data_IF_182974117130
#
_entry.id   IF_182974117130
#
_cell.length_a   1.000
_cell.length_b   1.000
_cell.length_c   1.000
_cell.angle_alpha   90.00
_cell.angle_beta   90.00
_cell.angle_gamma   90.00
#
_symmetry.space_group_name_H-M   'P 1'
#
loop_
_entity.id
_entity.type
_entity.pdbx_description
1 polymer ?
#
# COMPACT_ATOMS: atom_id res chain seq x y z
N UNK A 1 -2.31 -62.60 49.27
CA UNK A 1 -2.88 -62.47 50.97
C UNK A 1 -2.41 -61.43 51.87
N UNK A 2 -3.69 -60.81 51.78
CA UNK A 2 -3.66 -59.22 52.41
C UNK A 2 -3.51 -59.49 53.91
N UNK A 3 -2.45 -59.46 54.64
CA UNK A 3 -2.11 -59.20 55.83
C UNK A 3 -3.02 -58.63 56.72
N UNK A 4 -4.29 -59.81 57.11
CA UNK A 4 -5.42 -58.97 58.34
C UNK A 4 -4.87 -59.41 59.88
N UNK A 5 -4.64 -58.50 60.19
CA UNK A 5 -4.93 -58.45 61.95
C UNK A 5 -6.39 -58.71 62.29
N UNK A 6 -6.57 -59.31 63.62
CA UNK A 6 -7.66 -58.83 63.85
C UNK A 6 -7.57 -58.98 65.39
N UNK A 7 -8.04 -57.92 66.37
CA UNK A 7 -7.91 -58.36 67.33
C UNK A 7 -9.54 -58.02 68.04
N UNK A 8 -9.87 -58.76 69.20
CA UNK A 8 -11.20 -58.94 69.96
C UNK A 8 -10.69 -58.53 71.40
N UNK A 9 -11.85 -57.37 71.71
CA UNK A 9 -11.77 -57.14 73.05
C UNK A 9 -13.17 -56.95 74.05
N UNK A 10 -12.79 -56.71 75.01
CA UNK A 10 -14.01 -56.23 75.89
C UNK A 10 -14.17 -55.15 76.14
N UNK A 11 -16.11 -54.49 76.47
CA UNK A 11 -15.62 -53.27 76.92
C UNK A 11 -14.59 -52.81 77.88
N UNK A 12 -14.15 -53.64 78.65
CA UNK A 12 -13.38 -53.09 79.81
C UNK A 12 -12.08 -53.24 79.40
N UNK A 13 -11.07 -53.23 78.44
CA UNK A 13 -10.22 -53.63 77.47
C UNK A 13 -9.26 -54.46 77.54
N UNK A 14 -9.96 -55.85 78.05
CA UNK A 14 -8.91 -57.07 77.96
C UNK A 14 -9.41 -57.74 76.64
N UNK A 15 -8.26 -58.24 76.42
CA UNK A 15 -8.33 -58.69 74.75
C UNK A 15 -8.28 -59.95 75.36
N UNK A 16 -9.10 -60.38 74.39
CA UNK A 16 -9.92 -61.89 74.03
C UNK A 16 -9.42 -62.89 73.22
N UNK A 17 -8.89 -62.06 71.91
CA UNK A 17 -8.19 -63.01 70.75
C UNK A 17 -7.40 -61.74 70.40
N UNK A 18 -6.64 -62.11 69.35
CA UNK A 18 -5.36 -61.33 68.73
C UNK A 18 -4.49 -61.89 68.11
N UNK A 19 -4.81 -61.76 66.57
CA UNK A 19 -4.09 -62.38 65.66
C UNK A 19 -3.34 -61.51 64.83
N UNK A 20 -1.90 -61.26 65.63
CA UNK A 20 -0.36 -60.64 65.04
C UNK A 20 0.33 -61.59 64.16
N UNK A 21 0.24 -61.49 62.88
CA UNK A 21 0.92 -63.15 62.12
C UNK A 21 2.55 -62.19 62.35
N UNK A 22 3.29 -61.22 62.34
CA UNK A 22 4.52 -61.01 63.03
C UNK A 22 4.66 -59.55 63.45
N UNK A 23 3.64 -58.65 63.64
CA UNK A 23 4.11 -57.44 63.78
C UNK A 23 2.61 -56.83 64.31
N UNK A 24 2.62 -56.09 65.99
CA UNK A 24 1.02 -55.63 65.98
C UNK A 24 1.44 -54.40 65.71
N UNK A 25 0.44 -54.44 64.72
CA UNK A 25 0.41 -53.08 63.55
C UNK A 25 -0.83 -52.09 64.43
N UNK A 26 -1.72 -52.80 64.64
CA UNK A 26 -2.94 -51.45 65.07
C UNK A 26 -2.42 -51.51 67.10
N UNK A 27 -2.14 -50.94 67.52
CA UNK A 27 -1.44 -50.88 69.25
C UNK A 27 -2.71 -50.13 70.12
N UNK A 28 -3.80 -50.91 69.94
CA UNK A 28 -5.23 -50.31 70.39
C UNK A 28 -4.46 -49.87 71.72
N UNK A 29 -5.40 -48.69 71.93
CA UNK A 29 -5.42 -47.97 73.52
C UNK A 29 -6.88 -47.93 74.12
N UNK A 30 -7.16 -47.86 75.21
CA UNK A 30 -7.83 -47.53 75.91
C UNK A 30 -8.81 -46.30 75.77
N UNK A 31 -8.49 -45.50 75.25
CA UNK A 31 -9.39 -44.25 74.37
C UNK A 31 -9.74 -44.52 73.21
N UNK A 32 -8.86 -45.36 72.04
CA UNK A 32 -9.50 -46.27 70.86
C UNK A 32 -10.77 -47.22 71.19
N UNK A 33 -10.63 -47.56 72.12
CA UNK A 33 -11.80 -49.01 72.70
C UNK A 33 -13.41 -47.88 73.09
N UNK A 34 -13.05 -47.05 73.53
CA UNK A 34 -14.08 -46.03 74.20
C UNK A 34 -13.91 -45.41 73.21
N UNK A 35 -13.56 -44.67 72.20
CA UNK A 35 -14.16 -44.34 70.73
C UNK A 35 -14.92 -45.13 70.27
N UNK A 36 -14.66 -46.39 69.97
CA UNK A 36 -15.20 -47.32 69.34
C UNK A 36 -16.52 -47.58 69.41
N UNK A 37 -17.18 -47.89 71.04
CA UNK A 37 -17.91 -48.25 71.96
C UNK A 37 -19.01 -46.84 71.35
N UNK A 38 -18.37 -46.06 71.52
CA UNK A 38 -19.34 -44.57 71.47
C UNK A 38 -20.07 -44.37 70.02
N UNK A 39 -18.71 -44.64 69.05
CA UNK A 39 -19.15 -44.27 67.69
C UNK A 39 -19.87 -45.30 66.53
N UNK A 40 -19.70 -46.82 67.73
CA UNK A 40 -20.49 -47.96 67.29
C UNK A 40 -19.40 -48.95 65.66
N UNK A 41 -19.01 -47.68 64.84
CA UNK A 41 -18.14 -48.46 64.01
C UNK A 41 -16.90 -46.63 63.28
N UNK A 42 -15.60 -47.35 63.40
CA UNK A 42 -14.70 -45.46 63.23
C UNK A 42 -14.27 -46.70 62.11
N UNK A 43 -13.31 -46.00 61.30
CA UNK A 43 -12.09 -46.07 59.81
C UNK A 43 -11.48 -45.38 60.52
N UNK A 44 -10.19 -46.06 59.93
CA UNK A 44 -9.21 -45.08 60.56
C UNK A 44 -7.84 -45.44 59.96
N UNK A 45 -6.39 -44.77 59.34
CA UNK A 45 -5.45 -45.55 59.02
C UNK A 45 -4.18 -45.50 60.17
N UNK A 46 -3.53 -46.61 59.93
CA UNK A 46 -2.21 -46.67 60.68
C UNK A 46 -1.21 -47.16 59.70
N UNK A 47 -0.24 -45.82 59.68
CA UNK A 47 0.47 -45.79 58.31
C UNK A 47 0.05 -46.10 56.88
N UNK A 48 0.22 -47.22 56.24
CA UNK A 48 -0.09 -47.90 55.38
C UNK A 48 -1.64 -49.06 55.23
N UNK A 49 -1.83 -48.96 56.28
CA UNK A 49 -2.81 -50.02 57.29
C UNK A 49 -4.20 -49.58 57.12
N UNK A 50 -5.20 -50.23 56.69
CA UNK A 50 -6.77 -49.51 56.69
C UNK A 50 -6.90 -50.29 57.63
N UNK A 51 -7.45 -49.79 58.98
CA UNK A 51 -8.16 -50.30 59.98
C UNK A 51 -9.72 -49.87 60.22
N UNK A 52 -10.36 -50.91 60.56
CA UNK A 52 -12.08 -50.51 61.11
C UNK A 52 -12.10 -51.26 62.49
N UNK A 53 -12.03 -50.33 63.33
CA UNK A 53 -13.09 -50.61 64.30
C UNK A 53 -14.56 -50.99 64.30
N UNK A 54 -15.11 -51.82 65.12
CA UNK A 54 -16.61 -52.22 65.29
C UNK A 54 -17.12 -52.41 66.20
N UNK A 55 -18.04 -52.30 67.15
CA UNK A 55 -19.01 -53.03 68.23
C UNK A 55 -19.86 -54.21 67.87
N UNK A 56 -19.49 -55.57 67.95
CA UNK A 56 -20.10 -56.79 68.00
C UNK A 56 -20.63 -57.40 68.99
N UNK A 57 -22.39 -57.30 69.07
CA UNK A 57 -22.91 -57.86 70.08
C UNK A 57 -22.83 -59.61 69.68
N UNK A 58 -22.35 -59.92 71.27
CA UNK A 58 -22.97 -61.80 71.23
C UNK A 58 -23.20 -62.46 72.41
N UNK A 59 -23.85 -62.70 72.52
CA UNK A 59 -24.69 -63.27 73.41
C UNK A 59 -25.11 -62.53 74.92
N UNK A 60 -25.29 -61.15 74.35
CA UNK A 60 -25.91 -60.16 75.21
C UNK A 60 -24.83 -59.46 75.73
N UNK A 61 -23.83 -59.31 75.38
CA UNK A 61 -22.66 -58.94 75.72
C UNK A 61 -21.92 -57.91 74.57
N UNK A 62 -21.22 -56.85 74.52
CA UNK A 62 -20.64 -56.07 73.26
C UNK A 62 -19.17 -56.06 73.37
N UNK A 63 -18.80 -56.71 71.97
CA UNK A 63 -17.38 -57.16 72.24
C UNK A 63 -17.02 -55.80 71.01
N UNK A 64 -15.55 -55.33 71.08
CA UNK A 64 -15.05 -54.37 70.33
C UNK A 64 -13.95 -55.38 69.55
N UNK A 65 -13.97 -55.23 68.14
CA UNK A 65 -13.53 -55.81 67.11
C UNK A 65 -12.59 -55.28 66.49
N UNK A 66 -11.44 -54.78 66.14
CA UNK A 66 -10.54 -54.08 65.27
C UNK A 66 -9.88 -54.94 64.04
N UNK A 67 -9.71 -54.62 63.17
CA UNK A 67 -9.16 -55.50 61.65
C UNK A 67 -8.36 -54.51 61.07
N UNK A 68 -7.34 -54.68 60.60
CA UNK A 68 -6.18 -53.66 59.66
C UNK A 68 -5.88 -54.46 58.76
N UNK A 69 -5.93 -53.88 57.27
CA UNK A 69 -5.70 -54.64 56.31
C UNK A 69 -4.54 -53.84 55.32
N UNK A 70 -3.45 -54.05 54.87
CA UNK A 70 -2.64 -53.43 54.06
C UNK A 70 -3.18 -53.92 52.57
N UNK A 71 -3.37 -52.46 52.16
CA UNK A 71 -4.02 -52.82 50.50
C UNK A 71 -2.84 -52.09 49.60
N UNK A 72 -2.40 -52.74 49.65
CA UNK A 72 -0.86 -53.12 48.40
C UNK A 72 -1.37 -53.13 46.90
N UNK A 73 -2.85 -53.52 46.59
CA UNK A 73 -3.24 -53.21 45.09
C UNK A 73 -3.46 -51.85 44.97
N UNK A 74 -4.08 -50.79 46.05
CA UNK A 74 -4.72 -49.93 45.75
C UNK A 74 -3.34 -48.78 45.50
N UNK A 75 -2.36 -48.98 46.64
CA UNK A 75 -0.60 -48.44 46.52
C UNK A 75 -0.37 -48.72 45.27
N UNK A 76 -0.08 -50.22 44.85
CA UNK A 76 0.46 -50.10 43.60
C UNK A 76 -0.48 -49.37 42.24
N UNK A 77 -1.56 -49.37 42.39
CA UNK A 77 -2.45 -49.04 41.18
C UNK A 77 -2.06 -47.38 41.52
N UNK A 78 -1.94 -47.10 42.39
CA UNK A 78 -1.58 -45.28 42.70
C UNK A 78 -0.81 -44.70 41.97
N UNK A 79 0.46 -45.86 42.34
CA UNK A 79 1.39 -45.38 41.36
C UNK A 79 1.75 -45.61 40.47
N UNK A 80 1.38 -46.46 40.02
CA UNK A 80 1.15 -46.92 38.03
C UNK A 80 0.46 -45.71 37.88
N UNK A 81 -0.78 -45.42 38.12
CA UNK A 81 -1.49 -44.37 37.62
C UNK A 81 -0.73 -42.94 37.65
N UNK A 82 0.10 -42.97 38.86
CA UNK A 82 0.45 -41.34 38.67
C UNK A 82 2.07 -41.61 37.91
N UNK A 83 2.31 -42.46 37.78
CA UNK A 83 4.00 -42.35 36.64
C UNK A 83 3.49 -42.50 35.43
N UNK A 84 1.69 -43.12 35.36
CA UNK A 84 1.61 -43.16 33.32
C UNK A 84 1.20 -41.32 33.24
N UNK A 85 0.33 -41.00 34.78
CA UNK A 85 -0.30 -39.52 34.33
C UNK A 85 1.45 -38.42 34.01
N UNK A 86 2.26 -38.85 34.78
CA UNK A 86 3.63 -37.83 34.50
C UNK A 86 3.93 -38.68 33.37
N UNK A 87 4.22 -39.72 32.24
CA UNK A 87 4.57 -40.40 31.62
C UNK A 87 3.97 -39.48 30.47
N UNK A 88 2.51 -39.12 30.39
CA UNK A 88 1.65 -38.62 29.37
C UNK A 88 1.94 -37.23 29.24
N UNK A 89 2.26 -36.45 30.65
CA UNK A 89 2.10 -35.24 30.87
C UNK A 89 3.32 -34.51 30.15
N UNK A 90 4.80 -35.07 30.22
CA UNK A 90 6.16 -34.98 29.83
C UNK A 90 5.70 -35.59 28.33
N UNK A 91 5.02 -36.62 27.59
CA UNK A 91 4.83 -36.64 26.48
C UNK A 91 3.95 -35.99 25.72
N UNK A 92 2.72 -35.25 26.02
CA UNK A 92 2.29 -33.72 25.78
C UNK A 92 3.14 -32.44 26.08
N UNK A 93 3.93 -32.32 27.04
CA UNK A 93 4.87 -31.16 27.12
C UNK A 93 5.32 -31.41 25.86
N UNK A 94 5.87 -31.81 25.40
CA UNK A 94 7.47 -32.52 24.69
C UNK A 94 6.67 -32.40 22.73
N UNK A 95 5.35 -32.73 22.93
CA UNK A 95 4.65 -32.72 21.74
C UNK A 95 4.48 -31.22 21.53
N UNK A 96 4.09 -30.26 22.14
CA UNK A 96 3.20 -29.16 22.23
C UNK A 96 4.92 -28.18 22.24
N UNK A 97 5.65 -28.59 22.06
CA UNK A 97 7.13 -27.83 22.51
C UNK A 97 7.52 -28.10 20.87
N UNK A 98 8.06 -28.88 20.01
CA UNK A 98 7.94 -29.92 18.77
C UNK A 98 6.99 -28.87 17.99
N UNK A 99 6.02 -28.78 18.25
CA UNK A 99 4.58 -28.33 17.54
C UNK A 99 4.94 -26.63 17.38
N UNK A 100 5.14 -26.12 18.41
CA UNK A 100 5.12 -24.88 18.49
C UNK A 100 6.37 -24.24 17.52
N UNK A 101 7.45 -25.08 18.09
CA UNK A 101 8.78 -24.86 17.15
C UNK A 101 8.59 -24.45 15.93
N UNK A 102 8.09 -25.54 15.32
CA UNK A 102 7.54 -26.25 13.62
C UNK A 102 6.63 -25.00 13.49
N UNK A 103 5.94 -24.56 13.58
CA UNK A 103 4.62 -23.76 13.86
C UNK A 103 5.88 -21.67 13.90
N UNK A 104 6.36 -21.56 14.68
CA UNK A 104 6.84 -20.27 14.76
C UNK A 104 7.82 -20.50 13.37
N UNK A 105 8.82 -21.45 13.03
CA UNK A 105 9.75 -21.89 12.03
C UNK A 105 8.68 -21.38 10.73
N UNK A 106 7.46 -22.23 10.41
CA UNK A 106 6.89 -21.99 9.25
C UNK A 106 6.18 -20.58 9.19
N UNK A 107 5.58 -19.89 10.06
CA UNK A 107 4.95 -18.55 9.80
C UNK A 107 5.93 -17.59 10.18
N UNK A 108 6.87 -17.15 11.17
CA UNK A 108 7.51 -16.23 11.73
C UNK A 108 8.73 -16.10 10.76
N UNK A 109 9.41 -17.05 10.34
CA UNK A 109 11.08 -16.73 9.29
C UNK A 109 9.99 -16.22 7.82
N UNK A 110 9.40 -16.29 7.21
CA UNK A 110 9.03 -15.77 6.18
C UNK A 110 8.38 -14.39 6.17
N UNK A 111 7.60 -14.16 7.32
CA UNK A 111 7.80 -12.75 7.69
C UNK A 111 8.91 -11.79 7.73
N UNK A 112 9.74 -12.49 8.97
CA UNK A 112 10.91 -11.62 9.07
C UNK A 112 11.95 -11.54 7.57
N UNK A 113 11.93 -12.62 6.97
CA UNK A 113 12.33 -12.24 5.37
C UNK A 113 11.90 -11.22 4.52
N UNK A 114 10.51 -11.30 4.38
CA UNK A 114 9.39 -9.98 4.22
C UNK A 114 10.45 -8.71 4.48
N UNK A 115 10.33 -8.42 5.89
CA UNK A 115 10.74 -7.28 6.61
C UNK A 115 12.45 -6.91 5.97
N UNK A 116 13.31 -7.95 6.24
CA UNK A 116 14.74 -7.80 6.18
C UNK A 116 14.60 -7.67 4.51
N UNK A 117 13.96 -8.00 3.17
CA UNK A 117 14.09 -7.56 1.98
C UNK A 117 13.68 -6.10 2.20
N UNK A 118 12.22 -5.62 2.30
CA UNK A 118 11.49 -4.40 2.37
C UNK A 118 13.18 -3.04 2.94
N UNK A 119 13.60 -3.58 4.05
CA UNK A 119 14.17 -2.84 4.62
C UNK A 119 15.49 -2.25 3.65
N UNK A 120 15.79 -3.48 2.85
CA UNK A 120 16.87 -2.86 1.72
C UNK A 120 16.46 -1.85 0.47
N UNK A 121 14.78 -1.52 0.76
CA UNK A 121 14.36 -0.67 -0.53
C UNK A 121 14.69 0.50 -0.13
N UNK A 122 15.33 1.17 -0.82
CA UNK A 122 15.55 2.50 -0.62
C UNK A 122 15.37 3.67 -2.06
N UNK A 123 15.50 4.68 -1.98
CA UNK A 123 15.10 5.81 -3.17
C UNK A 123 16.14 4.90 -4.12
N UNK A 124 16.98 4.50 -3.81
CA UNK A 124 18.20 4.07 -4.65
C UNK A 124 18.63 2.70 -5.28
N UNK A 125 17.41 2.49 -4.79
CA UNK A 125 17.18 0.78 -5.13
C UNK A 125 16.07 0.11 -4.94
N UNK A 126 14.59 1.32 -5.62
CA UNK A 126 13.61 1.02 -5.58
C UNK A 126 12.95 0.00 -6.72
N UNK A 127 13.68 -0.92 -7.43
CA UNK A 127 13.92 -1.49 -8.08
C UNK A 127 13.45 -3.14 -7.43
N UNK A 128 14.28 -3.23 -6.62
CA UNK A 128 14.14 -4.46 -5.68
C UNK A 128 12.52 -4.87 -5.66
N UNK A 129 12.91 -6.37 -5.58
CA UNK A 129 11.02 -6.50 -5.21
C UNK A 129 11.04 -7.37 -4.31
N UNK A 130 9.87 -7.50 -3.28
CA UNK A 130 9.89 -8.84 -2.07
C UNK A 130 9.58 -10.13 -2.89
N UNK A 131 10.58 -11.40 -2.52
CA UNK A 131 10.17 -12.40 -2.90
C UNK A 131 8.71 -13.11 -2.43
N UNK A 132 8.30 -13.32 -3.59
CA UNK A 132 6.81 -14.07 -3.63
C UNK A 132 7.14 -15.48 -4.19
N UNK A 133 6.98 -16.74 -2.58
CA UNK A 133 7.31 -18.05 -2.84
C UNK A 133 5.91 -18.86 -2.77
N UNK A 134 4.40 -18.58 -2.45
CA UNK A 134 3.43 -19.02 -2.87
C UNK A 134 2.55 -17.66 -2.82
N UNK A 135 1.96 -17.54 -4.32
CA UNK A 135 0.94 -17.14 -4.53
C UNK A 135 -0.35 -16.96 -3.85
N UNK A 136 -0.39 -18.22 -3.29
CA UNK A 136 -1.82 -18.32 -2.85
C UNK A 136 -1.94 -18.57 -1.19
N UNK A 137 -1.16 -18.13 -0.81
CA UNK A 137 -0.79 -17.82 0.28
C UNK A 137 -1.53 -16.25 0.82
N UNK A 138 -1.46 -15.75 2.04
CA UNK A 138 -1.71 -14.43 2.95
C UNK A 138 -0.23 -13.94 2.55
N UNK A 139 0.56 -14.34 2.75
CA UNK A 139 1.90 -13.88 2.76
C UNK A 139 2.65 -13.49 1.32
N UNK A 140 2.23 -14.46 0.27
CA UNK A 140 2.14 -14.52 -1.15
C UNK A 140 1.03 -13.26 -1.60
N UNK A 141 0.23 -12.73 -1.33
CA UNK A 141 -0.88 -11.77 -1.72
C UNK A 141 -0.29 -10.66 -1.18
N UNK A 142 0.11 -10.03 0.42
CA UNK A 142 0.38 -9.20 0.67
C UNK A 142 2.01 -8.76 -0.14
N UNK A 143 2.72 -9.84 -0.25
CA UNK A 143 4.15 -9.50 -1.26
C UNK A 143 3.59 -9.22 -2.46
N UNK A 144 3.02 -9.59 -3.12
CA UNK A 144 2.60 -9.09 -4.89
C UNK A 144 1.70 -7.36 -4.82
N UNK A 145 0.78 -7.42 -3.77
CA UNK A 145 0.48 -6.49 -3.36
C UNK A 145 1.36 -5.18 -3.30
N UNK A 146 2.53 -5.56 -2.39
CA UNK A 146 3.72 -4.70 -1.95
C UNK A 146 3.93 -4.29 -3.26
N UNK A 147 4.65 -5.00 -3.94
CA UNK A 147 5.44 -5.42 -5.40
C UNK A 147 4.78 -4.38 -6.55
N UNK A 148 3.05 -4.29 -6.65
CA UNK A 148 2.68 -3.48 -7.32
C UNK A 148 3.01 -1.80 -7.11
N UNK A 149 2.25 -1.89 -5.36
CA UNK A 149 2.58 -0.39 -4.94
C UNK A 149 4.71 0.32 -5.48
N UNK A 150 5.16 -0.87 -4.84
CA UNK A 150 6.56 -0.40 -5.53
C UNK A 150 7.03 -0.23 -6.88
N UNK A 151 6.30 -0.94 -7.89
CA UNK A 151 6.26 -0.66 -9.15
C UNK A 151 5.44 0.72 -9.35
N UNK A 152 4.64 1.21 -8.96
CA UNK A 152 3.91 2.58 -9.11
C UNK A 152 4.97 3.67 -8.18
N UNK A 153 5.57 3.28 -7.03
CA UNK A 153 6.42 4.30 -6.65
C UNK A 153 7.66 4.66 -7.88
N UNK A 154 8.18 3.41 -8.52
CA UNK A 154 9.30 3.34 -9.19
C UNK A 154 8.77 4.06 -10.06
N UNK A 155 7.84 3.89 -10.62
CA UNK A 155 7.59 4.91 -12.11
C UNK A 155 7.32 6.14 -11.98
N UNK A 156 6.56 6.77 -11.10
CA UNK A 156 6.57 7.89 -10.26
C UNK A 156 7.94 8.48 -10.19
N UNK A 157 8.68 8.09 -9.45
CA UNK A 157 10.32 8.20 -8.85
C UNK A 157 10.88 8.20 -10.28
N UNK A 158 11.24 7.03 -11.06
CA UNK A 158 11.47 7.45 -12.66
C UNK A 158 11.14 8.75 -13.37
N UNK A 159 9.83 9.26 -13.38
CA UNK A 159 9.67 9.87 -13.94
C UNK A 159 9.82 11.49 -13.84
N UNK A 160 9.72 11.58 -12.31
CA UNK A 160 10.12 12.60 -11.55
C UNK A 160 11.51 13.10 -11.58
N UNK A 161 12.42 11.89 -11.58
CA UNK A 161 14.12 12.17 -11.94
C UNK A 161 14.13 12.40 -13.84
N UNK A 162 13.80 11.59 -14.41
CA UNK A 162 13.44 12.13 -15.46
C UNK A 162 12.94 13.53 -15.85
N UNK A 163 12.34 14.21 -15.70
CA UNK A 163 11.80 15.48 -15.43
C UNK A 163 12.95 16.51 -15.31
N UNK A 164 12.98 16.32 -13.53
CA UNK A 164 14.39 17.10 -13.18
C UNK A 164 15.94 17.31 -14.50
N UNK A 165 16.21 15.69 -14.57
CA UNK A 165 16.80 16.17 -15.63
C UNK A 165 16.96 16.47 -17.36
N UNK A 166 15.69 16.51 -17.91
CA UNK A 166 15.13 17.14 -18.78
C UNK A 166 14.82 18.70 -19.10
N UNK A 167 14.59 18.92 -17.81
CA UNK A 167 14.47 20.69 -17.31
C UNK A 167 15.86 21.09 -17.48
N UNK A 168 16.53 20.30 -16.70
CA UNK A 168 18.36 21.32 -16.57
C UNK A 168 18.96 21.41 -17.88
N UNK A 169 18.73 19.91 -18.78
CA UNK A 169 19.31 20.09 -20.29
C UNK A 169 17.96 21.41 -20.92
N UNK A 170 16.94 21.41 -21.07
CA UNK A 170 15.88 22.53 -21.60
C UNK A 170 16.24 23.82 -21.24
N UNK A 171 16.55 23.95 -19.81
CA UNK A 171 17.40 25.57 -19.70
C UNK A 171 19.07 25.57 -19.70
N UNK A 172 19.58 24.93 -20.15
CA UNK A 172 20.92 25.22 -20.21
C UNK A 172 21.38 25.09 -21.52
N UNK A 173 20.76 24.92 -22.42
CA UNK A 173 21.04 25.05 -23.78
C UNK A 173 20.26 26.79 -24.74
N UNK A 174 19.47 27.15 -23.95
CA UNK A 174 19.20 28.58 -24.23
C UNK A 174 19.73 29.56 -23.42
N UNK A 175 20.42 28.93 -22.31
CA UNK A 175 21.27 30.20 -21.50
C UNK A 175 23.00 30.33 -22.09
N UNK A 176 23.18 28.78 -22.21
CA UNK A 176 24.75 28.85 -22.91
C UNK A 176 24.82 29.50 -24.27
N UNK A 177 23.33 29.80 -25.05
CA UNK A 177 23.29 30.16 -26.24
C UNK A 177 23.29 31.83 -25.83
N UNK A 178 22.83 32.48 -25.34
CA UNK A 178 22.53 33.70 -24.44
C UNK A 178 24.30 34.45 -24.14
N UNK A 179 24.46 33.30 -23.33
CA UNK A 179 25.70 34.05 -22.50
C UNK A 179 26.72 33.75 -23.79
N UNK A 180 26.58 33.21 -24.50
CA UNK A 180 27.68 33.13 -25.32
C UNK A 180 27.38 33.98 -26.77
N UNK A 181 26.02 34.65 -27.18
CA UNK A 181 26.20 35.80 -27.75
C UNK A 181 26.49 36.82 -27.35
N UNK A 182 26.28 37.09 -25.76
CA UNK A 182 26.31 38.43 -25.06
C UNK A 182 28.01 38.29 -24.97
N UNK A 183 29.08 37.12 -24.87
CA UNK A 183 30.71 37.15 -24.84
C UNK A 183 31.11 37.45 -26.02
N UNK A 184 30.27 36.63 -27.25
CA UNK A 184 31.27 37.36 -28.81
C UNK A 184 30.93 38.70 -28.23
N UNK A 185 29.44 39.35 -28.20
CA UNK A 185 29.38 40.82 -28.51
C UNK A 185 30.31 41.52 -27.90
N UNK A 186 30.90 41.49 -27.18
CA UNK A 186 31.77 41.95 -26.21
C UNK A 186 33.36 41.59 -26.49
N UNK A 187 34.10 40.28 -26.78
CA UNK A 187 35.31 40.34 -27.49
C UNK A 187 35.64 41.28 -28.30
N UNK A 188 34.90 42.32 -29.08
CA UNK A 188 35.92 43.21 -30.07
C UNK A 188 34.43 43.94 -30.58
N UNK A 189 34.64 45.00 -30.75
CA UNK A 189 34.34 46.20 -31.23
C UNK A 189 33.30 45.77 -32.65
N UNK A 190 31.62 46.09 -32.59
CA UNK A 190 31.30 45.71 -33.66
C UNK A 190 30.19 46.68 -34.04
N UNK A 191 29.35 46.37 -35.18
CA UNK A 191 28.53 47.60 -35.58
C UNK A 191 27.27 47.76 -35.12
N UNK A 192 26.28 49.25 -35.19
CA UNK A 192 25.39 49.23 -34.48
C UNK A 192 24.85 48.02 -34.77
N UNK A 193 24.36 47.29 -36.06
CA UNK A 193 23.23 46.41 -36.48
C UNK A 193 23.51 45.13 -35.65
N UNK A 194 25.10 44.87 -36.08
CA UNK A 194 25.92 43.52 -34.89
C UNK A 194 25.61 43.53 -33.89
N UNK A 195 25.26 44.87 -33.04
CA UNK A 195 24.54 44.79 -31.46
C UNK A 195 23.65 44.91 -31.33
N UNK A 196 22.35 45.02 -32.28
CA UNK A 196 21.20 45.03 -32.18
C UNK A 196 20.91 43.54 -32.73
N UNK A 197 21.37 43.04 -33.68
CA UNK A 197 21.18 41.72 -34.13
C UNK A 197 21.61 40.49 -32.45
N UNK A 198 22.65 40.93 -31.89
CA UNK A 198 23.11 39.87 -30.63
C UNK A 198 22.27 40.67 -29.67
N UNK A 199 21.89 41.56 -29.03
CA UNK A 199 21.02 41.80 -28.03
C UNK A 199 19.58 41.21 -28.92
N UNK A 200 19.09 40.81 -29.83
CA UNK A 200 17.82 40.53 -30.36
C UNK A 200 17.49 39.05 -29.85
N UNK A 201 18.87 38.52 -30.25
CA UNK A 201 18.81 36.99 -30.81
C UNK A 201 18.99 36.25 -28.84
N UNK A 202 19.78 37.54 -28.46
CA UNK A 202 19.76 36.75 -26.58
C UNK A 202 18.32 37.17 -26.00
N UNK A 203 17.75 38.57 -26.45
CA UNK A 203 16.29 38.45 -26.32
C UNK A 203 15.60 37.52 -26.20
N UNK A 204 15.78 36.77 -27.66
CA UNK A 204 14.49 35.33 -27.69
C UNK A 204 15.03 35.03 -27.13
N UNK A 205 16.12 34.36 -26.71
CA UNK A 205 16.52 33.28 -25.77
C UNK A 205 16.06 33.46 -24.52
N UNK A 206 15.87 34.88 -23.81
CA UNK A 206 15.56 34.92 -23.17
C UNK A 206 14.11 35.19 -22.47
N UNK A 207 13.48 35.37 -23.72
CA UNK A 207 11.67 34.89 -23.62
C UNK A 207 11.67 33.47 -23.90
N UNK A 208 12.07 32.70 -24.53
CA UNK A 208 12.54 30.67 -24.58
C UNK A 208 12.34 30.43 -23.07
N UNK A 209 13.45 31.07 -22.03
CA UNK A 209 13.63 30.32 -20.91
C UNK A 209 11.93 30.63 -20.06
N UNK A 210 12.03 31.92 -20.10
CA UNK A 210 10.32 32.32 -19.27
C UNK A 210 9.22 31.48 -19.55
N UNK A 211 9.19 31.18 -21.09
CA UNK A 211 8.00 30.47 -21.70
C UNK A 211 8.35 28.99 -20.67
N UNK A 212 9.50 28.62 -20.82
CA UNK A 212 9.66 27.19 -20.70
C UNK A 212 9.42 27.33 -18.73
N UNK A 213 9.96 28.26 -18.08
CA UNK A 213 9.40 28.17 -16.79
C UNK A 213 8.00 28.19 -16.80
N UNK A 214 7.20 29.29 -17.33
CA UNK A 214 5.44 29.24 -17.16
C UNK A 214 5.20 28.08 -17.44
N UNK A 215 5.67 27.39 -18.37
CA UNK A 215 4.82 26.03 -18.65
C UNK A 215 5.34 24.85 -17.80
N UNK A 216 6.38 25.40 -16.69
CA UNK A 216 6.53 24.38 -15.92
C UNK A 216 5.94 24.52 -14.44
N UNK A 217 5.85 26.15 -14.26
CA UNK A 217 4.92 26.50 -13.03
C UNK A 217 3.35 26.09 -13.26
N UNK A 218 2.68 26.23 -14.51
CA UNK A 218 1.27 25.62 -14.88
C UNK A 218 1.46 24.16 -14.59
N UNK A 219 2.40 23.52 -15.13
CA UNK A 219 2.24 22.14 -14.77
C UNK A 219 2.46 22.36 -13.20
N UNK A 220 2.70 22.38 -11.83
CA UNK A 220 2.72 22.03 -11.10
C UNK A 220 1.55 22.55 -10.26
N UNK A 221 1.13 23.50 -10.81
CA UNK A 221 -0.04 24.12 -10.33
C UNK A 221 -1.41 22.97 -10.86
N UNK A 222 -1.11 22.33 -11.71
CA UNK A 222 -2.03 21.78 -12.45
C UNK A 222 -1.80 20.41 -11.60
N UNK A 223 -0.51 19.84 -11.19
CA UNK A 223 -0.30 18.72 -10.36
C UNK A 223 -0.31 18.78 -9.15
N UNK A 224 0.04 19.99 -8.15
CA UNK A 224 -0.20 19.96 -6.99
C UNK A 224 -1.17 20.88 -6.34
N UNK A 225 -2.11 21.74 -6.54
CA UNK A 225 -2.71 22.24 -6.18
C UNK A 225 -4.32 21.70 -7.11
N UNK A 226 -4.71 20.96 -7.07
CA UNK A 226 -5.99 20.50 -7.51
C UNK A 226 -7.11 20.90 -6.72
N UNK A 227 -6.80 20.68 -5.04
CA UNK A 227 -7.64 21.44 -4.07
C UNK A 227 -7.70 23.13 -3.81
N UNK A 228 -6.63 23.85 -4.35
CA UNK A 228 -6.79 24.97 -4.32
C UNK A 228 -7.00 25.67 -5.15
N UNK A 229 -7.22 25.49 -6.65
CA UNK A 229 -7.62 25.93 -7.93
C UNK A 229 -9.25 26.42 -7.57
N UNK A 230 -9.27 27.54 -7.60
CA UNK A 230 -10.75 27.94 -7.94
C UNK A 230 -11.22 27.56 -9.13
N UNK A 231 -12.53 26.63 -8.98
CA UNK A 231 -13.05 26.40 -10.05
C UNK A 231 -14.32 27.19 -10.20
N UNK A 232 -14.69 27.88 -11.17
CA UNK A 232 -15.70 28.84 -11.21
C UNK A 232 -16.42 28.26 -12.87
N UNK A 233 -18.32 28.73 -13.11
CA UNK A 233 -18.72 28.68 -14.01
C UNK A 233 -18.12 29.46 -15.14
N UNK A 234 -17.48 28.75 -16.50
CA UNK A 234 -16.40 29.46 -17.59
C UNK A 234 -17.50 28.89 -18.58
N UNK A 235 -17.61 29.76 -19.78
CA UNK A 235 -18.16 29.71 -20.62
C UNK A 235 -16.43 29.70 -21.78
N UNK A 236 -17.25 28.57 -22.46
CA UNK A 236 -16.07 27.56 -23.06
C UNK A 236 -16.44 28.50 -24.97
N UNK A 237 -16.83 29.36 -25.21
CA UNK A 237 -16.72 29.95 -26.60
C UNK A 237 -15.90 31.52 -26.36
N UNK A 238 -16.05 31.70 -25.13
CA UNK A 238 -15.83 32.99 -24.77
C UNK A 238 -14.45 32.85 -24.07
N UNK A 239 -13.64 31.60 -23.38
CA UNK A 239 -11.97 30.89 -23.39
C UNK A 239 -11.73 30.76 -24.64
N UNK A 240 -12.56 30.62 -25.54
CA UNK A 240 -11.95 30.21 -26.95
C UNK A 240 -11.65 31.47 -28.16
N UNK A 241 -12.31 32.47 -28.07
CA UNK A 241 -12.11 33.35 -28.40
C UNK A 241 -11.10 34.73 -27.59
N UNK A 242 -11.08 34.40 -26.71
CA UNK A 242 -9.65 35.16 -25.85
C UNK A 242 -8.57 34.35 -26.15
N UNK A 243 -8.38 32.84 -26.22
CA UNK A 243 -7.33 32.03 -26.80
C UNK A 243 -7.01 32.45 -28.15
N UNK A 244 -8.09 32.64 -28.88
CA UNK A 244 -7.40 33.46 -30.49
C UNK A 244 -7.14 34.50 -30.53
N UNK A 245 -7.76 35.24 -29.76
CA UNK A 245 -6.89 36.99 -29.92
C UNK A 245 -5.64 36.94 -29.35
N UNK A 246 -5.34 36.00 -28.05
CA UNK A 246 -3.95 35.90 -27.51
C UNK A 246 -2.65 35.48 -28.51
N UNK A 247 -3.38 34.25 -29.05
CA UNK A 247 -2.43 33.89 -30.57
C UNK A 247 -2.18 35.16 -31.46
N UNK A 248 -3.26 35.58 -32.09
CA UNK A 248 -3.21 36.69 -32.79
C UNK A 248 -2.86 37.47 -32.46
N UNK A 249 -2.91 38.31 -31.42
CA UNK A 249 -1.47 39.07 -30.84
C UNK A 249 -0.33 38.54 -31.01
N UNK A 250 0.44 37.54 -30.56
CA UNK A 250 1.56 36.97 -30.16
C UNK A 250 2.27 36.29 -31.92
N UNK A 251 1.05 35.74 -32.84
CA UNK A 251 1.69 35.63 -34.00
C UNK A 251 0.49 36.01 -35.03
N UNK A 252 0.40 37.13 -35.99
CA UNK A 252 0.10 38.26 -36.33
C UNK A 252 -0.20 37.60 -38.14
N UNK A 253 0.63 36.42 -38.08
CA UNK A 253 0.55 36.01 -39.39
C UNK A 253 -0.36 34.43 -39.60
N UNK A 254 -0.61 34.01 -38.33
CA UNK A 254 -1.40 33.20 -38.18
C UNK A 254 -3.06 32.92 -38.46
N UNK A 255 -3.79 32.29 -39.03
CA UNK A 255 -5.39 32.19 -39.56
C UNK A 255 -6.05 31.44 -38.19
N UNK A 256 -7.03 31.57 -37.81
CA UNK A 256 -7.49 31.01 -36.91
C UNK A 256 -9.12 30.65 -37.33
N UNK A 257 -9.95 30.28 -37.83
CA UNK A 257 -11.32 29.88 -37.88
C UNK A 257 -11.94 29.53 -36.95
N UNK A 258 -13.30 30.04 -36.18
CA UNK A 258 -14.05 29.65 -35.07
C UNK A 258 -15.70 29.51 -35.84
N UNK A 259 -15.72 27.95 -36.20
CA UNK A 259 -17.02 27.45 -36.38
C UNK A 259 -17.77 26.87 -35.16
N UNK A 260 -19.10 27.55 -35.22
CA UNK A 260 -20.22 26.83 -34.39
C UNK A 260 -21.11 26.12 -35.38
N UNK A 261 -20.80 24.08 -34.88
CA UNK A 261 -21.89 23.63 -35.30
C UNK A 261 -23.36 23.79 -35.51
N UNK A 262 -23.72 24.82 -34.25
CA UNK A 262 -25.18 24.51 -34.02
C UNK A 262 -25.54 25.98 -33.03
N UNK A 263 -26.71 26.85 -33.80
CA UNK A 263 -26.57 27.86 -32.51
C UNK A 263 -27.15 27.29 -31.40
N UNK A 264 -26.75 27.38 -30.04
CA UNK A 264 -27.22 27.05 -28.82
C UNK A 264 -28.56 27.72 -28.00
N UNK A 265 -29.58 26.79 -28.81
CA UNK A 265 -30.61 27.07 -28.29
C UNK A 265 -30.88 27.60 -26.94
N UNK A 266 -29.63 27.08 -25.79
CA UNK A 266 -29.66 27.66 -24.58
C UNK A 266 -28.39 28.00 -24.67
N UNK A 267 -28.59 29.41 -23.39
CA UNK A 267 -27.02 29.93 -23.42
C UNK A 267 -25.98 29.21 -22.10
N UNK A 268 -26.88 28.10 -21.44
CA UNK A 268 -25.84 27.29 -20.27
C UNK A 268 -25.06 25.99 -20.94
N UNK A 269 -25.38 26.18 -22.35
CA UNK A 269 -24.42 24.19 -23.09
C UNK A 269 -23.34 24.51 -22.78
N UNK A 270 -22.47 25.73 -22.97
CA UNK A 270 -21.36 26.06 -23.32
C UNK A 270 -20.43 26.47 -22.13
N UNK A 271 -21.34 26.41 -20.87
CA UNK A 271 -20.95 26.82 -19.37
C UNK A 271 -20.26 25.28 -18.75
N UNK A 272 -19.27 25.39 -18.56
CA UNK A 272 -18.59 24.57 -17.39
C UNK A 272 -17.94 24.94 -16.41
N UNK A 273 -17.92 24.12 -15.49
CA UNK A 273 -16.80 24.12 -13.85
C UNK A 273 -15.83 23.87 -14.21
N UNK A 274 -14.38 25.27 -14.14
CA UNK A 274 -13.55 25.07 -14.69
C UNK A 274 -12.71 26.33 -14.26
N UNK A 275 -11.58 26.71 -14.48
CA UNK A 275 -10.66 27.41 -13.98
C UNK A 275 -9.83 28.09 -15.65
N UNK A 276 -10.76 29.34 -15.58
CA UNK A 276 -10.56 30.42 -16.92
C UNK A 276 -9.26 30.15 -17.32
N UNK A 277 -8.38 30.76 -16.56
CA UNK A 277 -7.17 30.64 -17.10
C UNK A 277 -6.57 29.88 -17.69
N UNK A 278 -6.08 28.76 -16.77
CA UNK A 278 -5.73 27.26 -16.85
C UNK A 278 -6.51 26.57 -18.03
N UNK A 279 -7.97 27.15 -18.45
CA UNK A 279 -8.41 26.53 -19.96
C UNK A 279 -7.83 27.53 -20.84
N UNK A 280 -7.56 28.60 -20.51
CA UNK A 280 -7.82 29.36 -21.78
C UNK A 280 -6.37 28.96 -22.20
N UNK A 281 -4.91 29.01 -21.30
CA UNK A 281 -3.68 27.96 -21.38
C UNK A 281 -3.80 26.96 -22.38
N UNK A 282 -4.82 25.91 -22.31
CA UNK A 282 -4.51 24.74 -22.98
C UNK A 282 -5.51 24.99 -24.27
N UNK A 283 -6.56 25.99 -24.45
CA UNK A 283 -6.54 26.38 -26.06
C UNK A 283 -5.80 26.68 -26.67
N UNK A 284 -4.67 27.67 -25.59
CA UNK A 284 -3.78 28.86 -26.82
C UNK A 284 -2.75 27.51 -27.53
N UNK A 285 -2.27 26.77 -26.59
CA UNK A 285 -1.47 25.51 -26.96
C UNK A 285 -1.61 24.58 -27.75
N UNK A 286 -3.27 23.92 -27.96
CA UNK A 286 -3.53 23.72 -29.13
C UNK A 286 -3.71 24.48 -30.28
N UNK A 287 -4.24 25.88 -30.73
CA UNK A 287 -4.44 26.76 -31.38
C UNK A 287 -3.07 27.15 -31.79
N UNK A 288 -2.14 27.05 -30.99
CA UNK A 288 -0.73 27.83 -31.89
C UNK A 288 -0.31 26.19 -32.06
N UNK A 289 -0.51 25.07 -31.37
CA UNK A 289 0.60 24.05 -32.32
C UNK A 289 -0.32 23.29 -33.81
N UNK A 290 -1.55 23.89 -33.71
CA UNK A 290 -1.89 23.26 -35.34
C UNK A 290 -1.66 24.36 -36.07
N UNK A 291 -1.53 25.77 -35.78
CA UNK A 291 -0.90 26.30 -36.37
C UNK A 291 0.42 26.90 -37.11
N UNK A 292 1.68 25.96 -35.73
CA UNK A 292 3.01 25.78 -36.11
C UNK A 292 3.53 25.15 -37.19
N UNK A 293 2.77 23.50 -37.03
CA UNK A 293 2.53 22.43 -37.77
C UNK A 293 1.53 22.11 -38.87
N UNK A 294 0.64 23.16 -39.63
CA UNK A 294 -0.30 23.39 -40.47
C UNK A 294 0.64 24.02 -41.43
N UNK A 295 0.82 23.77 -43.04
CA UNK A 295 1.28 23.89 -43.90
C UNK A 295 0.56 25.58 -44.17
N UNK A 296 -0.34 25.91 -44.14
CA UNK A 296 -0.63 27.53 -44.44
C UNK A 296 -1.06 28.41 -42.80
N UNK A 297 -0.45 27.49 -42.17
CA UNK A 297 -0.36 28.47 -40.55
C UNK A 297 -1.58 28.41 -40.60
N UNK A 298 -2.55 27.64 -40.60
CA UNK A 298 -4.14 27.79 -40.08
C UNK A 298 -4.37 26.63 -39.48
N UNK A 299 -5.31 27.06 -38.12
CA UNK A 299 -6.21 26.27 -37.05
C UNK A 299 -7.56 27.14 -37.13
N UNK A 300 -8.37 25.89 -37.66
CA UNK A 300 -10.21 25.34 -37.89
C UNK A 300 -10.58 25.02 -36.25
N UNK A 301 -11.39 25.66 -35.64
CA UNK A 301 -11.88 25.33 -34.31
C UNK A 301 -13.21 25.31 -34.41
N UNK A 302 -13.71 23.78 -34.28
CA UNK A 302 -15.52 23.87 -34.53
C UNK A 302 -15.49 23.53 -32.56
N UNK A 303 -16.92 24.15 -32.53
CA UNK A 303 -17.40 23.88 -31.14
C UNK A 303 -18.64 23.51 -31.39
N UNK A 304 -18.72 22.32 -31.02
CA UNK A 304 -20.39 21.87 -30.90
C UNK A 304 -20.51 20.97 -29.68
N UNK A 305 -21.77 20.71 -29.38
CA UNK A 305 -22.46 19.90 -28.21
C UNK A 305 -23.48 19.02 -29.05
N UNK A 306 -23.18 17.81 -27.78
CA UNK A 306 -24.00 16.27 -27.49
C UNK A 306 -23.99 16.03 -26.58
N UNK A 307 -25.83 16.65 -26.08
CA UNK A 307 -26.48 15.90 -24.88
C UNK A 307 -25.68 16.83 -23.37
N UNK A 308 -24.56 16.64 -23.19
CA UNK A 308 -23.88 17.72 -21.33
C UNK A 308 -22.65 17.52 -21.74
N UNK A 309 -21.99 17.33 -23.29
CA UNK A 309 -20.87 17.00 -23.66
C UNK A 309 -20.41 18.36 -24.54
N UNK A 310 -19.44 19.83 -24.04
CA UNK A 310 -18.86 19.89 -25.00
C UNK A 310 -18.08 19.60 -25.91
N UNK A 311 -17.89 19.71 -27.18
CA UNK A 311 -16.93 18.72 -27.99
C UNK A 311 -16.45 20.19 -28.46
N UNK A 312 -14.89 20.18 -28.52
CA UNK A 312 -14.02 21.05 -29.41
C UNK A 312 -13.25 20.54 -30.00
N UNK A 313 -13.17 20.67 -31.12
CA UNK A 313 -12.38 19.73 -32.20
C UNK A 313 -11.55 20.91 -33.13
N UNK A 314 -10.64 20.46 -32.41
CA UNK A 314 -9.17 21.43 -33.47
C UNK A 314 -8.39 20.87 -34.56
N UNK A 315 -8.30 21.28 -35.32
CA UNK A 315 -7.88 20.74 -36.65
C UNK A 315 -7.04 21.43 -37.66
N UNK A 316 -6.05 20.44 -38.47
CA UNK A 316 -4.95 21.34 -39.43
C UNK A 316 -5.06 20.41 -40.69
N UNK A 317 -4.06 21.09 -41.62
CA UNK A 317 -3.37 20.43 -42.74
C UNK A 317 -2.43 20.19 -42.88
N UNK A 318 -2.00 19.88 -42.09
CA UNK A 318 -0.31 19.89 -41.50
C UNK A 318 0.76 18.52 -41.99
N UNK A 319 1.70 18.40 -41.86
CA UNK A 319 2.50 17.37 -41.75
C UNK A 319 1.98 16.09 -41.03
N UNK A 320 1.25 16.14 -40.49
CA UNK A 320 0.69 14.89 -39.11
C UNK A 320 1.62 14.20 -38.13
N UNK A 321 1.00 13.22 -37.96
CA UNK A 321 1.99 12.20 -37.01
C UNK A 321 1.93 10.86 -37.31
N UNK A 322 3.41 10.49 -36.83
CA UNK A 322 3.15 8.78 -36.89
C UNK A 322 2.51 8.20 -35.88
N UNK A 323 2.30 7.26 -35.81
CA UNK A 323 1.79 6.49 -34.59
C UNK A 323 2.33 6.66 -33.44
N UNK A 324 4.12 6.38 -33.89
CA UNK A 324 5.08 6.70 -32.56
C UNK A 324 5.27 7.77 -32.06
N UNK A 325 4.70 8.91 -32.77
CA UNK A 325 4.62 10.40 -32.40
C UNK A 325 3.22 10.36 -31.28
N UNK A 326 2.40 9.64 -32.28
CA UNK A 326 0.69 10.18 -31.19
C UNK A 326 0.75 9.09 -30.05
N UNK A 327 1.40 7.74 -29.63
CA UNK A 327 1.82 7.25 -28.82
C UNK A 327 2.45 7.72 -27.79
N UNK A 328 3.49 8.89 -27.92
CA UNK A 328 4.64 9.77 -27.21
C UNK A 328 3.90 11.47 -26.45
N UNK A 329 3.16 11.44 -27.76
CA UNK A 329 2.19 13.01 -27.60
C UNK A 329 2.57 13.60 -26.63
N UNK A 330 2.09 13.08 -25.36
CA UNK A 330 1.58 13.43 -23.76
C UNK A 330 3.03 13.27 -22.89
N UNK A 331 4.18 12.48 -23.48
CA UNK A 331 5.19 12.21 -22.62
C UNK A 331 5.99 13.91 -22.62
N UNK A 332 6.38 14.01 -21.48
CA UNK A 332 6.70 15.63 -20.99
C UNK A 332 8.14 15.54 -21.78
N UNK A 333 8.80 16.78 -22.76
CA UNK A 333 9.45 17.12 -23.32
C UNK A 333 9.72 16.39 -24.51
N UNK A 334 8.64 14.94 -24.89
CA UNK A 334 9.00 14.93 -26.08
C UNK A 334 8.52 15.73 -27.40
N UNK A 335 9.56 15.83 -28.48
CA UNK A 335 9.30 16.25 -29.84
C UNK A 335 9.56 15.15 -30.62
N UNK A 336 8.88 14.96 -31.18
CA UNK A 336 8.61 13.72 -32.80
C UNK A 336 9.91 14.36 -33.56
N UNK A 337 9.49 13.61 -34.56
CA UNK A 337 10.28 13.65 -35.73
C UNK A 337 10.32 15.34 -36.47
N UNK A 338 9.36 15.56 -36.71
CA UNK A 338 8.73 16.99 -36.91
C UNK A 338 9.73 18.64 -36.16
N UNK A 339 10.67 17.61 -34.77
CA UNK A 339 11.01 18.93 -33.70
C UNK A 339 11.52 20.10 -35.06
N UNK A 340 12.43 20.05 -36.46
CA UNK A 340 12.80 20.69 -36.64
C UNK A 340 11.85 21.71 -37.40
N UNK A 341 10.79 21.27 -37.10
CA UNK A 341 9.88 22.34 -38.28
C UNK A 341 9.68 23.60 -37.44
N UNK A 342 9.18 22.89 -36.39
CA UNK A 342 8.85 24.41 -35.62
C UNK A 342 9.50 24.56 -33.89
N UNK A 343 9.71 25.49 -33.60
CA UNK A 343 10.73 25.59 -32.24
C UNK A 343 8.97 25.51 -31.15
N UNK A 344 9.85 24.70 -29.82
CA UNK A 344 8.86 24.27 -28.99
C UNK A 344 10.03 23.23 -27.72
N UNK A 345 9.01 23.54 -26.67
CA UNK A 345 9.43 23.00 -25.74
C UNK A 345 9.05 21.45 -25.39
N UNK A 346 8.22 20.89 -26.15
CA UNK A 346 7.53 19.49 -25.62
C UNK A 346 6.74 19.71 -24.61
N UNK A 347 6.06 20.65 -23.80
CA UNK A 347 5.71 20.73 -22.62
C UNK A 347 4.05 20.85 -22.98
N UNK A 348 4.10 21.72 -23.59
CA UNK A 348 2.44 22.01 -23.93
C UNK A 348 1.33 21.23 -23.92
N UNK A 349 1.91 19.91 -25.17
CA UNK A 349 0.61 18.61 -25.01
C UNK A 349 0.44 18.05 -22.91
N UNK A 350 1.32 17.80 -23.14
CA UNK A 350 1.78 17.16 -21.71
C UNK A 350 0.53 17.92 -20.78
N UNK A 351 1.10 19.19 -20.71
CA UNK A 351 0.04 20.18 -19.93
C UNK A 351 -1.33 20.34 -20.18
N UNK A 352 -1.62 20.51 -21.36
CA UNK A 352 -2.79 20.18 -22.00
C UNK A 352 -3.77 19.09 -21.60
N UNK A 353 -2.92 17.80 -21.48
CA UNK A 353 -3.70 16.59 -21.53
C UNK A 353 -4.33 16.74 -19.93
N UNK A 354 -3.22 17.25 -18.74
CA UNK A 354 -3.51 17.35 -17.54
C UNK A 354 -4.38 18.31 -17.00
N UNK A 355 -4.26 19.70 -18.16
CA UNK A 355 -5.46 20.96 -17.72
C UNK A 355 -6.83 19.74 -17.86
N UNK A 356 -7.19 19.14 -19.22
CA UNK A 356 -8.46 18.67 -19.99
C UNK A 356 -8.48 18.17 -18.87
N UNK A 357 -8.00 16.68 -18.02
CA UNK A 357 -7.96 16.06 -17.14
C UNK A 357 -8.40 16.87 -15.70
N UNK A 358 -7.71 17.83 -15.39
CA UNK A 358 -8.25 18.29 -13.93
C UNK A 358 -9.74 18.77 -14.21
N UNK A 359 -10.20 19.23 -15.53
CA UNK A 359 -11.73 19.55 -15.87
C UNK A 359 -12.51 18.67 -16.05
N UNK A 360 -11.82 17.58 -15.78
CA UNK A 360 -12.46 15.76 -16.13
C UNK A 360 -13.55 16.16 -17.58
N UNK A 361 -12.58 16.57 -18.14
CA UNK A 361 -12.70 16.20 -19.92
C UNK A 361 -11.39 14.85 -20.19
N UNK A 362 -11.65 14.63 -21.55
CA UNK A 362 -11.10 13.75 -22.83
C UNK A 362 -10.67 14.80 -23.95
N UNK A 363 -9.13 14.25 -23.54
CA UNK A 363 -8.29 14.68 -24.98
C UNK A 363 -7.94 13.30 -25.56
N UNK A 364 -8.63 13.87 -27.18
CA UNK A 364 -8.18 12.14 -28.11
C UNK A 364 -7.62 13.10 -29.03
N UNK A 365 -6.63 12.19 -29.85
CA UNK A 365 -5.56 12.85 -30.73
C UNK A 365 -5.76 11.84 -32.12
N UNK A 366 -6.55 12.10 -33.66
CA UNK A 366 -6.33 11.70 -34.67
C UNK A 366 -5.55 12.43 -35.86
N UNK A 367 -4.45 11.93 -36.09
CA UNK A 367 -3.56 12.45 -37.40
C UNK A 367 -3.02 10.85 -38.07
N UNK A 368 -2.59 11.65 -39.24
CA UNK A 368 -1.92 10.79 -40.40
C UNK A 368 -0.69 11.65 -41.00
N UNK A 369 0.09 10.97 -41.56
CA UNK A 369 1.14 11.39 -41.93
C UNK A 369 0.87 12.05 -43.12
N UNK A 370 1.21 13.60 -43.21
CA UNK A 370 0.99 14.58 -44.77
C UNK A 370 -0.61 14.42 -44.59
N UNK A 371 -1.65 14.44 -43.80
CA UNK A 371 -2.72 14.50 -43.88
C UNK A 371 -3.08 15.59 -42.48
N UNK A 372 -2.64 16.01 -41.73
CA UNK A 372 -2.53 16.80 -40.69
C UNK A 372 -3.36 16.33 -39.44
N UNK A 373 -3.93 16.85 -38.65
CA UNK A 373 -4.21 16.29 -37.31
C UNK A 373 -5.54 17.13 -36.93
#
# INVERSE_FOLDING_TARGET
>A
INEVEVAVYTTDFKILYHDALQNDIVKETPEMIKRILQRKNINFYVDEYQAIGLVYPFEGKDYVVTAAAYDGYGYANRDALRNMLILLFIGGLSVLVVVGYILSRSTLKPIRNIVKEAEKITASHIDKRLPVKNEQDELGELSTTFNALLERLEKSFNSQKMFVSNVSHELRTPMAALTAELDLALLKERSSEQYQMAIGNALQDSHRIVNLIDGLLNLAKADYQSEQITMEEVRLDELLLDARELVLKAHPDYHIELVFEQEAEEDNVLTVIGNSYLLTTAFVNLIENNCKYSSNRTSSVLIAYWEQWAIIRLSDTGVGMSDTDKENLFTLFYRGENKNIAPGNGIGMALTQKIIHLHKGELTVSSHKDEGT
#
